data_IF_345171750102
#
_entry.id   IF_345171750102
#
_cell.length_a   1.000
_cell.length_b   1.000
_cell.length_c   1.000
_cell.angle_alpha   90.00
_cell.angle_beta   90.00
_cell.angle_gamma   90.00
#
_symmetry.space_group_name_H-M   'P 1'
#
loop_
_entity.id
_entity.type
_entity.pdbx_description
1 polymer ?
#
# COMPACT_ATOMS: atom_id res chain seq x y z
N UNK A 1 -21.10 9.87 -1.49
CA UNK A 1 -21.57 8.64 0.01
C UNK A 1 -21.44 8.76 1.18
N UNK A 2 -22.05 9.07 1.88
CA UNK A 2 -22.12 9.17 3.41
C UNK A 2 -21.29 7.57 4.31
N UNK A 3 -20.74 8.19 5.12
CA UNK A 3 -20.10 6.57 5.51
C UNK A 3 -21.20 5.54 6.33
N UNK A 4 -22.35 5.83 6.59
CA UNK A 4 -23.19 5.43 7.02
C UNK A 4 -24.08 4.34 5.64
N UNK A 5 -23.86 5.06 4.27
CA UNK A 5 -24.81 4.39 3.56
C UNK A 5 -23.78 3.25 3.19
N UNK A 6 -22.41 3.64 3.54
CA UNK A 6 -21.55 2.60 2.60
C UNK A 6 -21.73 1.19 4.04
N UNK A 7 -21.99 1.64 5.13
CA UNK A 7 -21.73 0.73 6.55
C UNK A 7 -23.16 0.17 6.07
N UNK A 8 -24.50 0.60 5.87
CA UNK A 8 -25.60 -0.70 5.27
C UNK A 8 -25.37 -1.15 4.11
N UNK A 9 -24.59 -0.74 3.03
CA UNK A 9 -24.37 -1.22 1.62
C UNK A 9 -23.06 -2.49 2.19
N UNK A 10 -22.36 -2.76 3.13
CA UNK A 10 -21.19 -3.57 3.35
C UNK A 10 -22.63 -4.47 4.27
N UNK A 11 -23.19 -4.06 5.41
CA UNK A 11 -24.57 -4.93 6.29
C UNK A 11 -25.31 -6.13 5.43
N UNK A 12 -25.39 -5.20 4.63
CA UNK A 12 -26.89 -5.84 2.88
C UNK A 12 -25.62 -7.55 2.57
N UNK A 13 -24.70 -7.18 2.17
CA UNK A 13 -23.22 -7.75 1.51
C UNK A 13 -23.23 -8.89 2.22
N UNK A 14 -23.03 -8.66 3.67
CA UNK A 14 -21.78 -9.28 4.75
C UNK A 14 -23.09 -9.44 5.77
N UNK A 15 -23.82 -10.11 5.55
CA UNK A 15 -24.54 -10.51 7.05
C UNK A 15 -24.40 -11.15 8.20
N UNK A 16 -22.89 -11.89 8.20
CA UNK A 16 -22.52 -12.17 8.96
C UNK A 16 -21.87 -10.87 10.15
N UNK A 17 -21.47 -9.58 9.89
CA UNK A 17 -21.20 -8.19 10.36
C UNK A 17 -22.70 -7.73 11.05
N UNK A 18 -21.96 -6.73 11.92
CA UNK A 18 -22.70 -6.19 12.71
C UNK A 18 -22.41 -4.77 13.30
N UNK A 19 -22.75 -3.27 13.03
CA UNK A 19 -22.01 -2.24 12.95
C UNK A 19 -22.32 -1.61 14.42
N UNK A 20 -21.54 -1.48 15.10
CA UNK A 20 -21.73 -0.74 16.65
C UNK A 20 -21.04 0.40 16.59
N UNK A 21 -22.33 1.76 17.04
CA UNK A 21 -22.14 3.07 16.26
C UNK A 21 -21.19 3.65 17.52
N UNK A 22 -21.16 3.22 18.44
CA UNK A 22 -20.65 3.71 19.64
C UNK A 22 -19.08 3.61 19.52
N UNK A 23 -18.29 2.58 19.09
CA UNK A 23 -16.57 2.38 18.84
C UNK A 23 -16.26 2.93 17.81
N UNK A 24 -17.78 2.70 16.72
CA UNK A 24 -17.40 2.79 15.11
C UNK A 24 -16.80 2.06 14.40
N UNK A 25 -17.41 0.64 14.72
CA UNK A 25 -16.60 -0.65 14.36
C UNK A 25 -17.46 -1.43 13.41
N UNK A 26 -17.08 -2.52 12.64
CA UNK A 26 -18.06 -3.37 12.13
C UNK A 26 -17.48 -4.66 12.77
N UNK A 27 -17.91 -5.78 13.42
CA UNK A 27 -17.76 -6.79 14.14
C UNK A 27 -18.51 -7.81 13.89
N UNK A 28 -17.51 -9.30 13.86
CA UNK A 28 -18.43 -10.48 13.36
C UNK A 28 -17.89 -11.53 12.24
N UNK A 29 -18.67 -12.45 11.85
CA UNK A 29 -18.14 -13.19 10.07
C UNK A 29 -18.17 -13.37 9.36
N UNK A 30 -16.90 -13.25 9.12
CA UNK A 30 -16.67 -12.53 7.30
C UNK A 30 -16.79 -14.07 6.79
N UNK A 31 -17.76 -14.50 5.68
CA UNK A 31 -17.80 -15.32 4.65
C UNK A 31 -17.24 -15.25 3.63
N UNK A 32 -16.26 -16.01 3.53
CA UNK A 32 -15.25 -16.19 1.97
C UNK A 32 -16.48 -16.91 0.84
N UNK A 33 -16.03 -16.22 -0.34
CA UNK A 33 -16.48 -16.68 -1.70
C UNK A 33 -16.31 -18.36 -1.47
N UNK A 34 -15.49 -19.31 -1.02
CA UNK A 34 -15.52 -20.93 -1.17
C UNK A 34 -15.83 -21.68 -0.04
N UNK A 35 -16.20 -20.18 0.88
CA UNK A 35 -17.30 -21.24 1.67
C UNK A 35 -16.55 -20.83 3.20
N UNK A 36 -14.96 -20.46 2.99
CA UNK A 36 -14.85 -20.55 4.83
C UNK A 36 -14.95 -19.08 5.48
N UNK A 37 -14.43 -19.10 6.80
CA UNK A 37 -15.20 -18.02 7.56
C UNK A 37 -14.15 -17.46 8.23
N UNK A 38 -13.85 -16.28 8.70
CA UNK A 38 -13.19 -15.29 9.63
C UNK A 38 -14.30 -14.55 10.85
N UNK A 39 -13.58 -14.41 11.87
CA UNK A 39 -13.98 -13.41 13.22
C UNK A 39 -13.48 -12.08 12.90
N UNK A 40 -13.82 -11.15 12.51
CA UNK A 40 -12.57 -10.04 12.11
C UNK A 40 -13.49 -8.90 12.43
N UNK A 41 -12.95 -7.40 13.51
CA UNK A 41 -13.01 -6.70 13.82
C UNK A 41 -12.46 -5.63 13.35
N UNK A 42 -13.49 -4.97 12.62
CA UNK A 42 -13.10 -3.20 11.29
C UNK A 42 -13.49 -2.19 12.24
N UNK A 43 -12.40 -1.42 12.52
CA UNK A 43 -12.65 -0.08 12.91
C UNK A 43 -12.34 1.13 11.85
N UNK A 44 -13.54 1.97 12.08
CA UNK A 44 -13.49 2.68 10.42
C UNK A 44 -12.85 3.88 11.36
N UNK A 45 -12.46 4.24 12.28
CA UNK A 45 -12.40 6.25 12.62
C UNK A 45 -11.26 6.72 11.78
N UNK A 46 -10.56 5.81 11.26
CA UNK A 46 -9.39 6.20 10.36
C UNK A 46 -9.61 6.14 8.80
N UNK A 47 -10.88 5.76 8.30
CA UNK A 47 -11.49 5.67 6.94
C UNK A 47 -12.39 7.01 6.66
N UNK A 48 -12.16 7.09 5.50
CA UNK A 48 -11.41 7.16 4.28
C UNK A 48 -10.35 7.29 4.03
N UNK A 49 -9.56 8.15 5.36
CA UNK A 49 -7.90 8.88 5.44
C UNK A 49 -7.49 7.91 4.91
N UNK A 50 -7.13 6.77 5.58
CA UNK A 50 -6.53 5.20 5.15
C UNK A 50 -7.36 4.38 5.52
N UNK A 51 -6.97 3.29 5.31
CA UNK A 51 -7.62 1.76 5.31
C UNK A 51 -8.19 1.50 6.94
N UNK A 52 -9.03 1.09 6.77
CA UNK A 52 -9.90 0.47 8.26
C UNK A 52 -8.81 -0.50 8.73
N UNK A 53 -8.65 -0.18 10.06
CA UNK A 53 -7.50 -0.88 11.02
C UNK A 53 -8.78 -2.51 11.43
N UNK A 54 -8.07 -3.66 10.87
CA UNK A 54 -8.63 -5.26 11.08
C UNK A 54 -8.57 -6.02 11.72
N UNK A 55 -8.65 -6.79 12.70
CA UNK A 55 -8.08 -7.83 13.37
C UNK A 55 -8.86 -8.44 13.31
N UNK A 56 -8.22 -9.76 12.99
CA UNK A 56 -8.75 -11.21 12.90
C UNK A 56 -8.99 -11.77 14.77
N UNK A 57 -9.95 -12.20 15.34
CA UNK A 57 -10.18 -12.15 16.42
C UNK A 57 -11.02 -13.31 17.03
N UNK A 58 -10.98 -14.44 16.01
CA UNK A 58 -11.22 -16.20 16.30
C UNK A 58 -9.99 -16.57 16.44
N UNK A 59 -8.74 -15.92 16.81
CA UNK A 59 -7.14 -16.68 16.77
C UNK A 59 -6.54 -17.80 15.32
N UNK A 60 -7.26 -17.86 14.59
CA UNK A 60 -6.76 -18.15 13.43
C UNK A 60 -5.87 -18.07 12.61
N UNK A 61 -5.88 -16.61 12.47
CA UNK A 61 -4.09 -16.07 11.51
C UNK A 61 -3.21 -15.84 13.33
N UNK A 62 -1.92 -16.23 13.39
CA UNK A 62 -1.12 -15.88 14.23
C UNK A 62 -0.76 -14.58 14.27
N UNK A 63 -0.23 -14.20 15.26
CA UNK A 63 -0.21 -12.42 15.62
C UNK A 63 1.42 -12.87 15.07
N UNK A 64 2.03 -12.70 13.93
CA UNK A 64 3.25 -12.56 13.95
C UNK A 64 3.41 -11.84 12.18
N UNK A 65 4.87 -11.28 11.79
CA UNK A 65 5.14 -10.34 10.57
C UNK A 65 4.78 -11.40 9.58
N UNK A 66 5.46 -12.38 9.72
CA UNK A 66 5.73 -13.21 8.49
C UNK A 66 3.90 -14.11 8.32
N UNK A 67 3.03 -13.51 9.13
CA UNK A 67 1.21 -13.79 8.64
C UNK A 67 0.42 -13.02 8.37
N UNK A 68 1.64 -11.91 8.15
CA UNK A 68 0.99 -10.12 8.09
C UNK A 68 0.35 -9.86 8.99
N UNK A 69 0.68 -10.02 10.23
CA UNK A 69 0.00 -9.69 11.49
C UNK A 69 0.84 -8.40 12.56
N UNK A 70 0.63 -7.53 12.63
CA UNK A 70 2.06 -7.00 13.48
C UNK A 70 1.55 -7.45 15.08
N UNK A 71 2.84 -7.72 15.17
CA UNK A 71 2.59 -8.42 16.75
C UNK A 71 2.48 -7.48 17.72
N UNK A 72 2.62 -6.00 17.80
CA UNK A 72 2.20 -5.31 18.99
C UNK A 72 1.06 -5.01 18.40
N UNK A 73 0.49 -4.61 17.71
CA UNK A 73 -0.91 -4.44 17.92
C UNK A 73 -1.78 -5.33 17.35
N UNK A 74 -1.60 -6.52 17.11
CA UNK A 74 -2.63 -7.64 16.35
C UNK A 74 -3.07 -7.20 15.04
N UNK A 75 -2.84 -6.06 14.35
CA UNK A 75 -3.75 -5.89 12.92
C UNK A 75 -3.20 -6.26 12.00
N UNK A 76 -3.66 -6.34 10.87
CA UNK A 76 -3.95 -6.90 9.59
C UNK A 76 -3.12 -6.07 8.97
N UNK A 77 -1.78 -6.61 8.26
CA UNK A 77 -0.47 -6.03 7.55
C UNK A 77 -1.34 -6.28 5.92
N UNK A 78 -1.98 -5.07 5.40
CA UNK A 78 -2.55 -6.03 3.57
C UNK A 78 -1.67 -5.06 2.50
N UNK A 79 -0.82 -4.21 3.08
CA UNK A 79 0.16 -3.86 2.10
C UNK A 79 1.04 -2.69 2.64
N UNK A 80 2.08 -2.32 1.99
CA UNK A 80 2.75 -0.80 2.46
C UNK A 80 1.83 0.57 2.72
N UNK A 81 2.07 1.17 3.41
CA UNK A 81 1.17 2.85 3.68
C UNK A 81 1.29 3.50 2.09
N UNK A 82 2.26 3.57 1.49
CA UNK A 82 2.09 4.17 0.28
C UNK A 82 1.54 3.35 -0.65
N UNK A 83 1.47 2.13 -0.75
CA UNK A 83 0.43 1.50 -1.74
C UNK A 83 -1.25 1.54 -1.37
N UNK A 84 -1.48 1.31 -0.13
CA UNK A 84 -2.57 1.35 0.59
C UNK A 84 -3.62 3.05 0.04
N UNK A 85 -2.51 4.11 0.60
CA UNK A 85 -3.01 4.98 -0.18
C UNK A 85 -3.59 5.33 -1.70
N UNK A 86 -2.48 5.09 -2.31
CA UNK A 86 -3.04 4.88 -4.06
C UNK A 86 -4.08 3.95 -4.41
N UNK A 87 -4.76 3.05 -3.30
CA UNK A 87 -5.66 2.19 -3.69
C UNK A 87 -6.56 2.76 -3.01
N UNK A 88 -6.74 3.64 -1.75
CA UNK A 88 -7.61 4.41 -1.58
C UNK A 88 -8.25 5.44 -2.55
N UNK A 89 -7.13 5.76 -3.44
CA UNK A 89 -6.76 7.06 -4.46
C UNK A 89 -7.55 6.49 -5.68
N UNK A 90 -7.14 5.41 -5.72
CA UNK A 90 -7.66 4.79 -7.27
C UNK A 90 -8.45 3.40 -7.78
N UNK A 91 -8.48 2.49 -6.61
CA UNK A 91 -8.96 1.49 -6.12
C UNK A 91 -10.25 1.40 -5.61
N UNK A 92 -10.13 1.37 -4.68
CA UNK A 92 -11.05 1.69 -3.20
C UNK A 92 -11.87 2.38 -3.56
N UNK A 93 -13.25 2.97 -3.57
CA UNK A 93 -14.16 3.83 -4.00
C UNK A 93 -15.18 3.90 -2.72
N UNK A 94 -15.50 2.44 -2.36
CA UNK A 94 -16.39 2.61 -0.97
C UNK A 94 -16.00 1.39 0.20
N UNK A 95 -16.30 1.55 1.20
CA UNK A 95 -16.26 0.33 2.35
C UNK A 95 -16.28 -0.96 2.18
N UNK A 96 -17.46 -1.36 0.65
CA UNK A 96 -17.85 -2.56 0.18
C UNK A 96 -16.52 -3.16 -0.39
N UNK A 97 -15.84 -2.36 -1.48
CA UNK A 97 -14.82 -2.35 -2.04
C UNK A 97 -13.38 -2.71 -1.58
N UNK A 98 -13.08 -1.86 -0.04
CA UNK A 98 -12.26 -2.08 0.90
C UNK A 98 -12.34 -3.87 1.28
N UNK A 99 -13.61 -4.18 2.11
CA UNK A 99 -13.88 -5.32 2.06
C UNK A 99 -13.51 -6.31 1.18
N UNK A 100 -14.75 -6.63 0.02
CA UNK A 100 -14.39 -7.46 -1.47
C UNK A 100 -12.75 -7.17 -1.82
N UNK A 101 -12.13 -6.32 -1.73
CA UNK A 101 -10.87 -6.51 -2.78
C UNK A 101 -9.98 -6.22 -1.99
N UNK A 102 -9.91 -6.04 -0.45
CA UNK A 102 -8.82 -6.41 0.02
C UNK A 102 -8.65 -6.80 0.88
N UNK A 103 -9.73 -7.13 2.04
CA UNK A 103 -9.93 -8.49 3.12
C UNK A 103 -10.49 -9.00 2.90
N UNK A 104 -11.05 -9.64 2.11
CA UNK A 104 -11.73 -10.99 1.68
C UNK A 104 -10.25 -11.32 0.80
N UNK A 105 -9.48 -10.54 -0.06
CA UNK A 105 -8.53 -11.50 -0.79
C UNK A 105 -7.55 -11.59 0.72
N UNK A 106 -6.93 -11.10 1.54
CA UNK A 106 -6.22 -10.85 2.33
C UNK A 106 -6.52 -12.47 3.38
N UNK A 107 -7.61 -12.83 3.69
CA UNK A 107 -8.36 -13.97 4.24
C UNK A 107 -8.07 -15.09 3.04
N UNK A 108 -8.80 -14.76 2.18
CA UNK A 108 -8.39 -16.06 1.19
C UNK A 108 -6.66 -16.64 1.09
N UNK A 109 -5.60 -15.68 1.00
CA UNK A 109 -4.77 -16.20 1.31
C UNK A 109 -4.25 -16.57 2.40
N UNK A 110 -4.52 -16.23 3.52
CA UNK A 110 -4.54 -16.56 4.72
C UNK A 110 -5.15 -18.36 4.50
N UNK A 111 -6.01 -18.82 4.49
CA UNK A 111 -6.56 -20.45 3.83
C UNK A 111 -6.22 -21.47 3.45
N UNK A 112 -5.65 -20.03 2.14
CA UNK A 112 -4.70 -21.30 1.15
C UNK A 112 -3.10 -21.22 2.19
N UNK A 113 -2.32 -20.50 2.79
CA UNK A 113 -1.62 -20.54 3.61
C UNK A 113 -1.71 -21.54 4.52
N UNK A 114 -2.49 -21.64 5.33
CA UNK A 114 -3.10 -22.62 6.63
C UNK A 114 -2.97 -24.47 5.37
N UNK A 115 -3.03 -24.48 4.37
CA UNK A 115 -3.25 -25.94 3.96
C UNK A 115 -1.82 -25.72 3.01
N UNK A 116 -1.31 -24.79 2.51
CA UNK A 116 0.45 -25.17 1.96
C UNK A 116 1.43 -24.73 2.26
N UNK A 117 1.25 -23.71 3.35
CA UNK A 117 2.22 -22.85 4.12
C UNK A 117 3.37 -22.53 3.68
N UNK A 118 2.59 -21.40 2.16
CA UNK A 118 3.26 -20.51 1.63
C UNK A 118 1.80 -19.31 1.33
N UNK A 119 1.99 -18.39 0.85
CA UNK A 119 1.07 -17.43 0.30
C UNK A 119 1.13 -17.80 -1.55
N UNK A 120 -0.42 -17.66 -1.91
CA UNK A 120 -0.11 -17.81 -3.34
C UNK A 120 0.09 -16.59 -3.91
N UNK A 121 -0.28 -15.46 -3.69
CA UNK A 121 0.46 -14.41 -4.08
C UNK A 121 1.98 -14.20 -3.59
N UNK A 122 2.72 -12.95 -4.69
CA UNK A 122 4.07 -12.70 -4.14
C UNK A 122 4.13 -11.56 -3.05
N UNK A 123 4.67 -11.84 -1.91
CA UNK A 123 4.77 -11.36 -0.91
C UNK A 123 5.89 -10.34 -0.73
N UNK A 124 5.58 -9.46 -0.28
CA UNK A 124 6.59 -7.88 0.17
C UNK A 124 7.59 -8.55 1.42
N UNK A 125 8.80 -8.26 1.18
CA UNK A 125 9.88 -8.54 2.73
C UNK A 125 9.28 -7.70 3.36
N UNK A 126 9.59 -7.96 5.04
CA UNK A 126 9.08 -7.09 5.95
C UNK A 126 10.08 -5.76 6.13
N UNK A 127 9.93 -5.03 6.65
CA UNK A 127 10.37 -4.25 7.24
C UNK A 127 10.61 -3.10 5.60
N UNK A 128 12.14 -2.43 6.18
CA UNK A 128 12.60 -1.84 5.18
C UNK A 128 12.84 -2.08 3.38
N UNK A 129 12.96 -3.66 3.69
CA UNK A 129 13.08 -3.94 2.12
C UNK A 129 11.64 -4.21 1.52
N UNK A 130 10.57 -4.25 2.38
CA UNK A 130 9.19 -4.37 1.90
C UNK A 130 8.82 -2.93 1.34
N UNK A 131 9.21 -1.88 2.21
CA UNK A 131 9.27 -0.67 1.82
C UNK A 131 9.83 -0.26 0.24
N UNK A 132 11.02 -0.54 0.20
CA UNK A 132 11.80 -0.66 -1.34
C UNK A 132 11.16 -1.58 -2.31
N UNK A 133 10.72 -2.37 -1.70
CA UNK A 133 9.81 -3.33 -3.29
C UNK A 133 8.27 -2.41 -3.55
N UNK A 134 7.51 -1.97 -2.41
CA UNK A 134 6.75 -1.08 -2.94
C UNK A 134 6.79 0.02 -4.04
N UNK A 135 7.76 1.03 -3.67
CA UNK A 135 8.33 1.50 -4.41
C UNK A 135 8.90 1.16 -6.10
N UNK A 136 9.31 0.40 -5.80
CA UNK A 136 10.14 -0.44 -7.23
C UNK A 136 8.69 -0.53 -7.87
N UNK A 137 7.49 -1.48 -7.42
CA UNK A 137 6.61 -1.97 -7.74
C UNK A 137 5.36 -0.89 -8.48
N UNK A 138 5.26 0.34 -7.53
CA UNK A 138 4.42 2.12 -7.87
C UNK A 138 4.64 1.98 -9.14
N UNK A 139 6.67 2.20 -9.07
CA UNK A 139 7.68 2.65 -10.31
C UNK A 139 7.58 2.18 -11.53
N UNK A 140 7.44 0.69 -10.92
CA UNK A 140 7.82 -0.53 -12.24
C UNK A 140 8.96 -0.31 -12.63
N UNK A 141 10.20 -0.24 -11.75
CA UNK A 141 11.52 -0.27 -11.93
C UNK A 141 12.15 -0.80 -11.22
N UNK A 142 13.33 -1.54 -11.37
CA UNK A 142 14.00 -2.48 -10.46
C UNK A 142 15.50 -2.14 -9.89
N UNK A 143 14.92 -1.04 -9.85
CA UNK A 143 16.88 -0.28 -9.82
C UNK A 143 16.73 0.67 -8.42
N UNK A 144 17.22 0.10 -7.45
CA UNK A 144 16.99 0.77 -6.12
C UNK A 144 17.69 2.60 -6.01
N UNK A 145 18.36 3.00 -6.69
CA UNK A 145 18.89 4.23 -6.53
C UNK A 145 18.32 4.97 -7.26
N UNK A 146 17.53 4.84 -8.71
CA UNK A 146 16.29 5.10 -9.18
C UNK A 146 15.16 5.58 -8.74
N UNK A 147 14.80 4.64 -8.03
CA UNK A 147 13.86 4.93 -6.90
C UNK A 147 14.07 5.71 -6.11
N UNK A 148 15.10 5.96 -4.96
CA UNK A 148 15.62 6.76 -3.98
C UNK A 148 15.08 8.14 -4.84
N UNK A 149 15.86 8.10 -6.01
CA UNK A 149 15.98 9.24 -6.16
C UNK A 149 14.83 10.11 -7.06
N UNK A 150 13.90 8.88 -7.52
CA UNK A 150 12.93 9.78 -7.95
C UNK A 150 11.58 10.34 -6.53
N UNK A 151 11.71 9.40 -5.43
CA UNK A 151 11.16 9.45 -4.43
C UNK A 151 11.33 10.47 -3.78
N UNK A 152 13.01 10.69 -3.32
CA UNK A 152 13.13 12.09 -3.06
C UNK A 152 12.90 13.48 -3.94
N UNK A 153 12.96 13.41 -4.85
CA UNK A 153 12.65 14.59 -5.93
C UNK A 153 11.08 14.77 -5.55
N UNK A 154 10.21 13.91 -5.51
CA UNK A 154 8.53 14.12 -5.35
C UNK A 154 8.40 14.75 -3.67
N UNK A 155 9.07 14.05 -2.72
CA UNK A 155 9.21 14.35 -1.53
C UNK A 155 9.34 15.83 -1.39
N UNK A 156 10.83 16.15 -1.84
CA UNK A 156 11.02 17.81 -1.86
C UNK A 156 10.66 18.35 -2.80
N UNK A 157 9.59 18.34 -3.46
CA UNK A 157 8.63 18.95 -4.78
C UNK A 157 7.15 18.18 -5.11
N UNK A 158 6.46 18.73 -4.47
CA UNK A 158 4.75 18.02 -5.10
C UNK A 158 4.15 18.54 -6.29
N UNK A 159 4.94 19.39 -6.79
CA UNK A 159 4.89 19.69 -8.48
C UNK A 159 5.28 18.95 -9.79
N UNK A 160 4.46 18.24 -10.37
CA UNK A 160 4.28 17.15 -11.30
C UNK A 160 4.98 17.46 -12.91
N UNK A 161 6.21 17.60 -13.17
CA UNK A 161 6.91 18.43 -13.91
C UNK A 161 6.73 17.50 -15.40
N UNK A 162 5.55 17.51 -15.91
CA UNK A 162 5.71 16.45 -17.32
C UNK A 162 6.71 16.39 -18.68
N UNK A 163 7.17 17.58 -18.93
CA UNK A 163 8.32 17.84 -19.43
C UNK A 163 9.37 17.72 -19.61
N UNK A 164 10.13 16.21 -18.26
CA UNK A 164 11.01 15.88 -17.74
C UNK A 164 11.67 14.54 -18.75
N UNK A 165 12.50 14.43 -18.47
CA UNK A 165 13.36 12.84 -18.91
C UNK A 165 12.19 11.92 -17.72
N UNK A 166 12.60 10.97 -18.84
CA UNK A 166 12.21 9.24 -17.21
C UNK A 166 12.73 9.34 -16.47
N UNK A 167 12.16 9.30 -15.22
CA UNK A 167 13.11 9.02 -14.00
C UNK A 167 13.61 7.06 -14.25
N UNK A 168 13.50 6.83 -15.46
CA UNK A 168 14.00 5.21 -15.40
C UNK A 168 15.45 5.40 -16.87
N UNK A 169 15.89 6.72 -16.59
CA UNK A 169 17.38 6.70 -17.25
C UNK A 169 17.23 6.45 -18.95
N UNK A 170 16.58 6.05 -19.74
CA UNK A 170 16.52 5.38 -20.65
C UNK A 170 16.58 6.53 -21.78
N UNK A 171 16.95 7.76 -21.47
CA UNK A 171 16.78 8.82 -21.97
C UNK A 171 15.80 9.25 -23.27
N UNK A 172 14.81 9.01 -22.82
CA UNK A 172 13.02 9.36 -23.29
C UNK A 172 12.70 10.18 -22.17
N UNK A 173 11.43 11.16 -22.92
CA UNK A 173 10.74 12.29 -22.36
C UNK A 173 9.55 11.35 -21.77
N UNK A 174 9.51 11.86 -20.59
CA UNK A 174 8.52 11.22 -19.43
C UNK A 174 7.07 10.86 -20.35
N UNK A 175 6.92 11.65 -20.85
CA UNK A 175 5.36 11.40 -21.94
C UNK A 175 5.05 10.43 -22.69
N UNK A 176 6.32 9.88 -23.20
CA UNK A 176 6.72 9.24 -24.15
C UNK A 176 7.35 7.49 -23.65
N UNK A 177 7.82 7.89 -23.08
CA UNK A 177 8.36 6.23 -22.21
C UNK A 177 7.17 5.04 -21.91
N UNK A 178 7.89 4.16 -22.08
CA UNK A 178 6.62 2.96 -22.31
C UNK A 178 5.32 3.46 -22.84
N UNK A 179 5.73 4.22 -23.71
CA UNK A 179 4.11 4.74 -24.20
C UNK A 179 3.09 5.72 -23.11
N UNK A 180 3.38 5.97 -21.67
CA UNK A 180 3.18 6.86 -21.06
C UNK A 180 3.07 5.94 -19.67
N UNK A 181 3.14 5.34 -19.57
CA UNK A 181 3.05 4.09 -18.66
C UNK A 181 3.95 4.53 -17.24
N UNK A 182 5.19 4.82 -17.50
CA UNK A 182 5.82 5.60 -16.26
C UNK A 182 4.91 6.91 -15.67
N UNK A 183 4.71 7.98 -16.63
CA UNK A 183 4.00 8.66 -16.35
C UNK A 183 2.91 8.71 -15.68
N UNK A 184 1.98 7.53 -15.99
CA UNK A 184 0.98 7.19 -14.82
C UNK A 184 1.34 6.97 -13.74
N UNK A 185 2.49 5.76 -13.61
CA UNK A 185 3.09 5.53 -12.46
C UNK A 185 3.37 6.56 -11.59
N UNK A 186 4.24 7.76 -12.18
CA UNK A 186 4.63 8.72 -11.61
C UNK A 186 3.13 9.14 -11.04
N UNK A 187 2.55 9.84 -11.62
CA UNK A 187 0.92 9.83 -10.89
C UNK A 187 0.52 9.69 -9.99
N UNK A 188 0.63 7.96 -10.07
CA UNK A 188 0.06 7.01 -8.33
C UNK A 188 1.57 7.73 -7.24
N UNK A 189 2.62 7.89 -7.69
CA UNK A 189 3.47 8.12 -6.60
C UNK A 189 2.74 9.61 -5.54
N UNK A 190 2.96 10.62 -6.30
CA UNK A 190 2.12 11.96 -6.32
C UNK A 190 0.77 11.79 -5.82
N UNK A 191 0.17 10.72 -5.43
CA UNK A 191 -1.11 10.42 -4.93
C UNK A 191 -0.58 9.87 -2.98
N UNK A 192 0.89 9.29 -2.70
CA UNK A 192 0.87 8.90 -1.37
C UNK A 192 1.31 10.59 -0.99
N UNK A 193 1.34 10.84 0.02
CA UNK A 193 1.30 11.85 1.32
C UNK A 193 2.22 12.73 1.84
N UNK A 194 3.19 13.80 1.80
CA UNK A 194 4.30 13.82 1.55
C UNK A 194 5.36 13.11 2.81
N UNK A 195 4.39 13.31 4.02
CA UNK A 195 5.03 12.96 5.00
C UNK A 195 4.98 11.47 5.48
N UNK A 196 4.33 10.28 4.54
CA UNK A 196 4.66 9.49 4.19
C UNK A 196 6.40 9.34 3.64
N UNK A 197 6.49 9.82 2.08
CA UNK A 197 7.39 9.93 1.24
C UNK A 197 8.30 9.82 2.16
N UNK A 198 8.14 10.77 3.26
CA UNK A 198 9.31 11.80 3.75
C UNK A 198 10.07 10.31 4.86
N UNK A 199 8.95 9.96 5.71
CA UNK A 199 9.66 8.63 6.36
C UNK A 199 10.18 7.35 5.46
N UNK A 200 9.44 7.02 4.84
CA UNK A 200 9.77 6.32 3.95
C UNK A 200 11.23 6.02 3.26
N UNK A 201 11.70 7.53 3.12
CA UNK A 201 13.07 7.88 2.75
C UNK A 201 14.13 7.71 3.43
N UNK A 202 13.84 7.25 4.79
CA UNK A 202 15.05 6.60 6.01
C UNK A 202 15.39 5.17 5.45
N UNK A 203 14.48 4.49 4.41
CA UNK A 203 14.50 3.26 4.53
C UNK A 203 15.68 2.99 2.86
N UNK A 204 15.76 4.49 2.17
CA UNK A 204 16.68 4.38 1.28
C UNK A 204 17.98 5.29 1.37
N UNK A 205 18.58 5.44 2.70
CA UNK A 205 19.30 6.23 3.23
C UNK A 205 20.84 6.06 2.28
N UNK A 206 21.52 4.67 2.38
CA UNK A 206 22.13 4.37 1.59
C UNK A 206 22.23 4.94 0.03
N UNK A 207 21.20 4.34 -0.56
CA UNK A 207 20.92 4.57 -1.98
C UNK A 207 20.95 6.37 -2.07
N UNK A 208 20.70 6.93 -1.34
CA UNK A 208 20.14 8.36 -1.21
C UNK A 208 21.64 9.10 -1.32
N UNK A 209 22.66 8.11 -0.23
CA UNK A 209 23.77 8.37 -0.16
C UNK A 209 24.96 8.58 -1.35
N UNK A 210 24.71 7.43 -1.93
CA UNK A 210 25.00 7.45 -3.35
C UNK A 210 25.06 8.17 -4.68
N UNK A 211 23.28 8.91 -4.61
CA UNK A 211 22.77 9.45 -5.26
C UNK A 211 23.21 11.00 -4.80
N UNK A 212 23.62 11.46 -3.96
CA UNK A 212 24.11 12.74 -3.44
C UNK A 212 25.44 12.55 -3.86
N UNK A 213 26.59 11.70 -3.67
CA UNK A 213 27.88 11.96 -4.09
C UNK A 213 28.12 12.15 -5.61
N UNK A 214 26.84 11.54 -6.50
CA UNK A 214 26.86 11.71 -7.98
C UNK A 214 27.17 13.15 -8.29
N UNK A 215 26.16 13.76 -7.75
CA UNK A 215 25.76 15.37 -7.92
C UNK A 215 26.46 15.74 -7.37
N UNK A 216 27.49 15.86 -6.91
CA UNK A 216 28.65 16.93 -6.01
C UNK A 216 30.03 16.23 -7.30
N UNK A 217 30.31 14.89 -7.14
CA UNK A 217 31.17 14.81 -8.62
C UNK A 217 30.76 15.75 -9.71
N UNK A 218 29.34 15.58 -10.35
CA UNK A 218 28.97 16.53 -11.70
C UNK A 218 29.55 18.10 -11.39
N UNK A 219 28.84 18.92 -10.24
CA UNK A 219 28.81 20.30 -9.50
C UNK A 219 31.04 20.24 -9.99
N UNK A 220 31.74 19.85 -9.10
CA UNK A 220 32.90 19.65 -9.07
C UNK A 220 33.34 19.67 -10.72
N UNK A 221 32.95 18.80 -11.35
CA UNK A 221 33.46 18.40 -13.45
C UNK A 221 33.26 19.67 -13.86
N UNK A 222 32.25 20.21 -13.47
CA UNK A 222 31.77 21.93 -14.45
C UNK A 222 32.51 23.07 -13.89
N UNK A 223 33.05 22.71 -12.68
CA UNK A 223 33.79 24.47 -12.12
C UNK A 223 35.45 24.35 -12.75
#
# INVERSE_FOLDING_TARGET
MHLNDQINEVLNSHNGLVFNSSSNTLEGELFLPDGDSYDVLINLNNYPRIFPTVHEIGGRIPKKMDRHVYPDSGSCCFTTRAKSQILLKTVVKSLLDFIDEILIRYLENNSFYELNKRYYTEEYSHGKLGIIEGYKDILQIDDTIKVAKTLFNVAKSKKLIIHQNCYCDSGRRLRKCLRGKHLNNLRKLYMVDKDILMQDLNSFNEAIDVYLEEQKSKEENIN
#
